data_IF_464559602496
#
_entry.id   IF_464559602496
#
_cell.length_a   1.000
_cell.length_b   1.000
_cell.length_c   1.000
_cell.angle_alpha   90.00
_cell.angle_beta   90.00
_cell.angle_gamma   90.00
#
_symmetry.space_group_name_H-M   'P 1'
#
loop_
_entity.id
_entity.type
_entity.pdbx_description
1 polymer ?
#
# COMPACT_ATOMS: atom_id res chain seq x y z
N UNK A 1 25.90 -21.63 38.49
CA UNK A 1 24.99 -20.21 38.14
C UNK A 1 25.46 -19.86 36.56
N UNK A 2 26.84 -20.07 36.31
CA UNK A 2 27.12 -19.52 35.15
C UNK A 2 26.70 -19.92 34.07
N UNK A 3 26.25 -21.17 33.81
CA UNK A 3 25.73 -21.66 32.59
C UNK A 3 24.51 -21.21 32.03
N UNK A 4 23.48 -20.43 33.36
CA UNK A 4 21.99 -20.06 32.94
C UNK A 4 22.34 -18.53 32.47
N UNK A 5 23.19 -17.86 32.63
CA UNK A 5 23.10 -16.44 32.41
C UNK A 5 23.39 -16.17 30.90
N UNK A 6 24.30 -17.27 30.62
CA UNK A 6 25.18 -17.48 28.92
C UNK A 6 23.68 -17.66 27.88
N UNK A 7 22.86 -18.43 28.50
CA UNK A 7 21.32 -18.80 27.62
C UNK A 7 20.25 -17.64 27.74
N UNK A 8 20.80 -16.81 28.44
CA UNK A 8 19.60 -15.73 28.96
C UNK A 8 20.42 -14.70 27.74
N UNK A 9 21.50 -14.43 27.54
CA UNK A 9 22.27 -13.60 26.56
C UNK A 9 22.10 -14.14 25.48
N UNK A 10 22.22 -15.41 24.85
CA UNK A 10 21.71 -15.88 23.13
C UNK A 10 20.47 -15.41 23.17
N UNK A 11 19.17 -15.75 23.71
CA UNK A 11 18.15 -15.53 23.63
C UNK A 11 17.72 -13.94 22.98
N UNK A 12 18.43 -13.21 23.77
CA UNK A 12 18.07 -12.03 23.60
C UNK A 12 19.31 -10.97 22.29
N UNK A 13 20.24 -11.90 22.10
CA UNK A 13 20.86 -11.31 20.80
C UNK A 13 20.17 -12.20 19.68
N UNK A 14 19.58 -13.29 19.92
CA UNK A 14 18.89 -13.66 18.77
C UNK A 14 17.15 -13.04 18.68
N UNK A 15 16.58 -12.39 19.46
CA UNK A 15 15.60 -11.68 19.48
C UNK A 15 15.36 -10.11 19.07
N UNK A 16 17.00 -9.72 19.46
CA UNK A 16 17.76 -8.19 18.73
C UNK A 16 17.67 -8.79 17.03
N UNK A 17 18.30 -9.76 16.60
CA UNK A 17 18.68 -9.85 15.32
C UNK A 17 17.50 -10.21 14.41
N UNK A 18 16.20 -11.09 15.35
CA UNK A 18 14.87 -11.13 14.26
C UNK A 18 14.37 -9.91 14.38
N UNK A 19 14.32 -9.07 14.64
CA UNK A 19 13.77 -7.40 14.72
C UNK A 19 14.52 -6.73 13.57
N UNK A 20 15.50 -7.16 12.91
CA UNK A 20 16.30 -6.58 11.92
C UNK A 20 15.78 -6.53 10.58
N UNK A 21 14.64 -6.95 10.35
CA UNK A 21 14.04 -7.04 8.93
C UNK A 21 12.55 -6.71 8.46
N UNK A 22 12.68 -5.89 7.83
CA UNK A 22 11.23 -5.48 7.14
C UNK A 22 10.51 -4.79 7.99
N UNK A 23 10.20 -3.51 7.85
CA UNK A 23 9.23 -2.68 7.90
C UNK A 23 8.18 -3.16 7.79
N UNK A 24 6.63 -3.01 8.54
CA UNK A 24 5.65 -3.75 8.48
C UNK A 24 4.96 -3.36 7.10
N UNK A 25 4.60 -4.30 6.08
CA UNK A 25 3.97 -3.92 5.04
C UNK A 25 2.48 -3.36 5.30
N UNK A 26 2.04 -2.05 4.26
CA UNK A 26 1.30 -1.57 4.35
C UNK A 26 0.35 -2.40 3.51
N UNK A 27 0.41 -2.88 2.76
CA UNK A 27 -0.45 -4.05 1.90
C UNK A 27 0.26 -4.83 2.17
N UNK A 28 -0.61 -6.00 3.06
CA UNK A 28 -0.57 -7.29 3.26
C UNK A 28 -0.90 -8.30 1.61
N UNK A 29 -0.37 -8.73 0.68
CA UNK A 29 -0.66 -9.61 -0.52
C UNK A 29 -0.97 -10.70 -0.54
N UNK A 30 -0.81 -11.69 1.28
CA UNK A 30 -1.12 -12.74 1.31
C UNK A 30 -3.08 -12.92 1.61
N UNK A 31 -3.49 -14.44 1.28
CA UNK A 31 -4.83 -14.40 1.54
C UNK A 31 -6.11 -13.74 1.38
N UNK A 32 -5.62 -12.62 -0.30
CA UNK A 32 -6.13 -12.47 -0.83
C UNK A 32 -7.12 -12.76 -1.47
N UNK A 33 -8.57 -12.93 -1.43
CA UNK A 33 -9.02 -13.82 -2.29
C UNK A 33 -10.15 -12.69 -3.70
N UNK A 34 -9.93 -11.47 -3.57
CA UNK A 34 -10.48 -10.62 -4.92
C UNK A 34 -9.60 -9.51 -4.75
N UNK A 35 -9.81 -8.84 -6.44
CA UNK A 35 -8.95 -7.22 -5.86
C UNK A 35 -9.82 -6.72 -7.14
N UNK A 36 -10.18 -5.64 -7.07
CA UNK A 36 -10.92 -4.65 -7.70
C UNK A 36 -10.48 -3.75 -7.63
N UNK A 37 -10.27 -3.15 -9.00
CA UNK A 37 -9.34 -1.80 -9.50
C UNK A 37 -10.36 -1.07 -10.58
N UNK A 38 -10.48 0.36 -10.12
CA UNK A 38 -11.14 1.30 -10.81
C UNK A 38 -10.01 2.72 -11.38
N UNK A 39 -10.81 2.94 -12.20
CA UNK A 39 -9.57 4.48 -12.84
C UNK A 39 -10.61 5.47 -12.85
N UNK A 40 -10.39 6.95 -12.18
CA UNK A 40 -11.52 7.76 -12.56
C UNK A 40 -12.90 7.79 -11.61
N UNK A 41 -13.12 6.95 -10.92
CA UNK A 41 -14.12 6.02 -10.56
C UNK A 41 -15.63 5.96 -11.32
N UNK A 42 -14.80 5.65 -12.66
CA UNK A 42 -15.85 4.73 -14.01
C UNK A 42 -15.89 3.55 -13.68
N UNK A 43 -15.43 2.66 -14.47
CA UNK A 43 -15.26 1.18 -14.17
C UNK A 43 -14.83 0.08 -13.94
N UNK A 44 -15.59 -0.69 -12.46
CA UNK A 44 -14.89 -0.97 -11.33
C UNK A 44 -14.53 -2.96 -12.29
N UNK A 45 -13.29 -2.87 -12.79
CA UNK A 45 -13.16 -4.40 -12.89
C UNK A 45 -12.52 -5.40 -11.72
N UNK A 46 -12.99 -6.82 -11.11
CA UNK A 46 -12.69 -7.67 -10.36
C UNK A 46 -11.86 -8.82 -10.78
N UNK A 47 -10.90 -9.35 -10.06
CA UNK A 47 -10.00 -9.70 -10.58
C UNK A 47 -10.40 -11.06 -9.14
N UNK A 48 -9.83 -12.60 -9.78
CA UNK A 48 -9.67 -13.19 -8.25
C UNK A 48 -8.28 -13.32 -8.16
N UNK A 49 -7.25 -13.33 -9.02
CA UNK A 49 -5.56 -13.31 -8.82
C UNK A 49 -6.09 -11.39 -9.27
N UNK A 50 -4.12 -11.29 -8.52
CA UNK A 50 -3.81 -10.16 -8.61
C UNK A 50 -3.51 -10.14 -9.73
N UNK A 51 -3.49 -8.68 -10.91
CA UNK A 51 -2.54 -8.58 -11.65
C UNK A 51 -1.12 -8.19 -11.47
N UNK A 52 -0.65 -8.68 -12.41
CA UNK A 52 0.95 -8.56 -12.39
C UNK A 52 1.50 -6.50 -12.19
N UNK A 53 1.19 -5.79 -13.23
CA UNK A 53 0.65 -4.30 -12.80
C UNK A 53 0.61 -3.87 -11.19
N UNK A 54 -0.44 -4.60 -10.91
CA UNK A 54 -1.16 -4.04 -9.36
C UNK A 54 -0.39 -4.73 -8.47
N UNK A 55 0.50 -6.06 -8.88
CA UNK A 55 1.46 -6.49 -7.87
C UNK A 55 2.79 -5.66 -8.13
N UNK A 56 2.88 -4.84 -9.05
CA UNK A 56 4.09 -4.14 -9.10
C UNK A 56 4.41 -3.14 -8.45
N UNK A 57 2.81 -1.92 -8.56
CA UNK A 57 2.38 -1.22 -7.97
C UNK A 57 2.68 -1.82 -6.32
N UNK A 58 1.75 -2.17 -5.95
CA UNK A 58 1.65 -2.58 -4.54
C UNK A 58 3.45 -2.87 -3.92
N UNK A 59 4.12 -3.78 -4.92
CA UNK A 59 5.25 -3.87 -4.03
C UNK A 59 6.16 -2.98 -3.78
N UNK A 60 6.20 -1.72 -4.82
CA UNK A 60 6.42 -0.36 -4.89
C UNK A 60 6.61 0.58 -3.78
N UNK A 61 4.90 0.35 -3.59
CA UNK A 61 4.37 1.05 -2.32
C UNK A 61 5.23 0.80 -1.19
N UNK A 62 5.01 -0.75 -0.58
CA UNK A 62 5.30 -1.45 0.19
C UNK A 62 7.20 -1.62 0.45
N UNK A 63 7.84 -0.75 -0.32
CA UNK A 63 9.11 -0.86 -0.47
C UNK A 63 9.71 0.84 0.12
N UNK A 64 8.42 1.70 -0.51
CA UNK A 64 8.67 3.41 -0.07
C UNK A 64 9.20 3.49 1.49
N UNK A 65 10.66 3.96 1.43
CA UNK A 65 11.66 4.22 2.64
C UNK A 65 11.01 5.55 2.55
N UNK A 66 11.14 5.87 4.63
CA UNK A 66 10.48 7.58 4.47
C UNK A 66 10.98 8.58 4.38
N UNK A 67 11.84 8.76 3.54
CA UNK A 67 12.76 9.98 2.78
C UNK A 67 11.82 10.19 1.93
N UNK A 68 11.29 9.43 0.45
CA UNK A 68 10.87 9.35 0.09
C UNK A 68 8.92 9.34 0.13
N UNK A 69 8.89 9.76 1.07
CA UNK A 69 7.31 10.44 1.71
C UNK A 69 7.48 11.83 2.20
N UNK A 70 6.10 12.03 1.64
CA UNK A 70 6.21 14.06 2.21
C UNK A 70 4.96 14.32 2.84
N UNK A 71 4.98 14.85 3.97
CA UNK A 71 3.26 14.91 4.55
C UNK A 71 2.43 15.36 3.12
N UNK A 72 0.90 14.87 3.53
CA UNK A 72 0.02 14.71 2.56
C UNK A 72 -1.25 15.36 3.59
N UNK A 73 -1.96 16.12 2.84
CA UNK A 73 -3.02 16.31 3.68
C UNK A 73 -4.27 16.28 2.64
N UNK A 74 -5.14 15.12 2.31
CA UNK A 74 -6.26 14.54 1.42
C UNK A 74 -7.30 15.63 2.13
N UNK A 75 -7.54 16.58 2.82
CA UNK A 75 -8.49 17.13 3.40
C UNK A 75 -8.61 18.16 2.58
N UNK A 76 -7.74 18.53 2.18
CA UNK A 76 -7.54 20.07 2.02
C UNK A 76 -8.05 20.42 0.14
N UNK A 77 -8.18 19.47 -0.03
CA UNK A 77 -8.46 19.32 -2.06
C UNK A 77 -7.64 19.50 -2.95
N UNK A 78 -8.22 18.84 -4.24
CA UNK A 78 -7.51 18.16 -5.07
C UNK A 78 -7.27 19.24 -6.09
N UNK A 79 -5.86 19.35 -6.75
CA UNK A 79 -5.46 20.52 -7.85
C UNK A 79 -6.83 19.83 -9.14
N UNK A 80 -7.74 20.46 -10.05
CA UNK A 80 -8.03 20.31 -11.32
C UNK A 80 -6.86 19.19 -12.01
N UNK A 81 -8.39 18.71 -12.59
CA UNK A 81 -7.58 17.26 -13.72
C UNK A 81 -6.42 16.81 -12.19
N UNK A 82 -7.10 16.61 -11.20
CA UNK A 82 -6.45 15.19 -10.60
C UNK A 82 -7.41 13.63 -10.78
N UNK A 83 -6.38 12.67 -11.38
CA UNK A 83 -6.81 11.67 -11.67
C UNK A 83 -6.88 10.66 -10.41
N UNK A 84 -7.71 9.36 -9.97
CA UNK A 84 -7.14 8.86 -8.83
C UNK A 84 -7.78 7.50 -9.30
N UNK A 85 -6.68 6.56 -8.88
CA UNK A 85 -6.72 4.83 -9.59
C UNK A 85 -7.10 4.55 -8.13
N UNK A 86 -8.00 3.56 -7.92
CA UNK A 86 -8.40 3.04 -6.18
C UNK A 86 -8.24 1.23 -6.85
N UNK A 87 -7.52 1.04 -5.69
CA UNK A 87 -7.74 -0.65 -5.81
C UNK A 87 -8.43 -1.24 -4.63
N UNK A 88 -9.30 -2.31 -4.54
CA UNK A 88 -9.71 -2.68 -3.13
C UNK A 88 -9.42 -4.12 -2.94
N UNK A 89 -8.42 -4.81 -2.13
CA UNK A 89 -8.21 -5.96 -1.71
C UNK A 89 -8.98 -7.19 -0.62
N UNK A 90 -9.67 -7.68 -1.28
CA UNK A 90 -10.51 -8.72 -0.02
C UNK A 90 -9.80 -9.43 0.32
N UNK A 91 -9.64 -9.82 1.58
CA UNK A 91 -9.34 -10.93 2.24
C UNK A 91 -10.21 -12.24 2.89
N UNK A 92 -9.45 -13.24 2.49
CA UNK A 92 -10.15 -14.54 3.23
C UNK A 92 -11.10 -14.37 5.10
N UNK A 93 -10.35 -13.87 5.31
CA UNK A 93 -10.79 -12.97 6.62
C UNK A 93 -12.27 -12.18 6.74
N UNK A 94 -12.18 -11.92 5.47
CA UNK A 94 -13.28 -10.83 5.53
C UNK A 94 -12.98 -9.22 5.22
N UNK A 95 -11.61 -9.40 5.64
CA UNK A 95 -11.43 -7.82 5.92
C UNK A 95 -11.21 -6.82 4.34
N UNK A 96 -10.84 -5.80 4.49
CA UNK A 96 -11.00 -4.65 3.00
C UNK A 96 -9.69 -4.34 2.99
N UNK A 97 -9.13 -3.90 2.74
CA UNK A 97 -7.84 -2.55 2.54
C UNK A 97 -8.06 -2.16 1.18
N UNK A 98 -8.10 -0.48 1.39
CA UNK A 98 -8.52 -0.29 -0.40
C UNK A 98 -7.33 1.13 -0.16
N UNK A 99 -6.62 0.98 -1.44
CA UNK A 99 -5.60 2.05 -1.69
C UNK A 99 -5.87 2.88 -2.74
N UNK A 100 -5.81 4.19 -2.20
CA UNK A 100 -5.72 5.11 -3.37
C UNK A 100 -4.62 6.09 -3.82
N UNK A 101 -4.47 5.88 -4.91
CA UNK A 101 -3.27 6.54 -5.79
C UNK A 101 -3.86 8.03 -6.36
N UNK A 102 -3.65 9.06 -5.83
CA UNK A 102 -3.79 10.37 -6.84
C UNK A 102 -2.86 10.67 -7.50
N UNK A 103 -2.97 11.40 -8.87
CA UNK A 103 -1.91 11.57 -9.72
C UNK A 103 -2.38 13.11 -10.06
N UNK A 104 -1.48 13.47 -9.88
CA UNK A 104 -1.41 15.45 -10.01
C UNK A 104 -1.17 15.77 -11.84
N UNK A 105 -1.49 16.90 -12.13
CA UNK A 105 -0.97 17.36 -13.43
C UNK A 105 0.34 17.55 -13.47
N UNK A 106 0.92 17.98 -12.21
CA UNK A 106 2.48 18.09 -12.11
C UNK A 106 3.40 17.00 -11.94
N UNK A 107 2.76 15.60 -12.21
CA UNK A 107 3.44 14.54 -12.67
C UNK A 107 3.39 13.85 -11.25
N UNK A 108 3.35 14.41 -10.24
CA UNK A 108 3.87 13.77 -8.79
C UNK A 108 2.36 13.35 -8.77
N UNK A 109 2.40 12.62 -7.34
CA UNK A 109 1.43 11.47 -6.73
C UNK A 109 1.35 11.76 -5.17
N UNK A 110 -0.09 11.23 -4.36
CA UNK A 110 -0.01 10.85 -2.94
C UNK A 110 -0.94 9.46 -3.08
N UNK A 111 -0.40 8.85 -2.41
CA UNK A 111 -1.11 7.59 -1.55
C UNK A 111 -1.69 7.44 -0.27
N UNK A 112 -2.81 7.00 0.13
CA UNK A 112 -3.84 6.67 0.91
C UNK A 112 -4.43 5.29 0.96
N UNK A 113 -3.92 4.60 1.82
CA UNK A 113 -4.36 3.35 2.45
C UNK A 113 -5.49 3.51 3.61
N UNK A 114 -6.38 2.53 3.28
CA UNK A 114 -7.40 2.50 4.49
C UNK A 114 -7.59 1.07 4.30
N UNK A 115 -7.59 0.40 5.83
CA UNK A 115 -8.20 -0.66 6.40
C UNK A 115 -9.79 -0.64 6.94
N UNK A 116 -10.55 -1.46 6.38
CA UNK A 116 -12.24 -1.65 7.12
C UNK A 116 -12.27 -2.76 7.42
N UNK A 117 -13.08 -2.85 8.36
CA UNK A 117 -13.11 -4.22 8.92
C UNK A 117 -14.38 -4.67 9.68
N UNK A 118 -15.72 -4.71 8.69
CA UNK A 118 -16.39 -4.91 9.67
C UNK A 118 -17.03 -3.69 9.63
N UNK A 119 -17.24 -2.85 10.43
CA UNK A 119 -18.19 -1.28 11.14
C UNK A 119 -17.02 -0.79 11.16
N UNK A 120 -15.64 -0.80 11.32
CA UNK A 120 -14.67 0.11 11.66
C UNK A 120 -13.85 0.32 10.44
N UNK A 121 -13.40 1.30 9.93
CA UNK A 121 -12.28 2.13 9.33
C UNK A 121 -11.36 2.23 9.57
N UNK A 122 -9.93 2.30 9.53
CA UNK A 122 -9.10 2.61 10.05
C UNK A 122 -7.96 3.41 8.97
N UNK A 123 -7.61 4.47 9.15
CA UNK A 123 -6.06 4.75 8.08
C UNK A 123 -4.82 4.27 8.20
N UNK A 124 -4.49 3.49 7.77
CA UNK A 124 -2.87 2.73 7.59
C UNK A 124 -1.80 3.66 7.12
N UNK A 125 -2.16 4.28 6.39
CA UNK A 125 -1.35 5.30 5.48
C UNK A 125 -1.87 6.68 4.94
N UNK A 126 -1.50 7.87 4.70
CA UNK A 126 -1.49 9.29 4.17
C UNK A 126 -0.15 9.98 4.23
N UNK A 127 0.49 9.98 2.45
CA UNK A 127 1.36 10.44 2.66
C UNK A 127 1.59 10.91 0.65
N UNK A 128 2.46 12.01 0.00
CA UNK A 128 2.84 12.21 -0.47
C UNK A 128 3.91 11.24 -1.10
N UNK A 129 4.07 10.99 -2.71
CA UNK A 129 5.55 10.27 -2.86
C UNK A 129 6.54 11.13 -3.65
N UNK A 130 7.60 11.04 -3.12
CA UNK A 130 8.92 11.36 -3.97
C UNK A 130 10.05 10.67 -4.79
N UNK A 131 8.69 9.76 -5.57
CA UNK A 131 9.08 8.32 -6.54
C UNK A 131 8.64 8.30 -7.49
N UNK A 132 9.00 9.04 -8.47
CA UNK A 132 8.22 9.28 -9.81
C UNK A 132 8.07 7.74 -10.17
N UNK A 133 8.63 6.62 -10.03
CA UNK A 133 8.12 5.15 -10.27
C UNK A 133 6.49 4.86 -9.77
N UNK A 134 6.35 5.57 -9.07
CA UNK A 134 4.46 4.65 -8.09
C UNK A 134 4.21 5.49 -9.02
N UNK A 135 3.90 6.83 -10.10
CA UNK A 135 3.13 7.49 -10.37
C UNK A 135 3.19 6.67 -11.88
N UNK A 136 4.18 5.91 -12.41
CA UNK A 136 4.21 5.81 -13.81
C UNK A 136 3.35 4.50 -13.70
N UNK A 137 3.69 3.79 -12.53
CA UNK A 137 3.11 2.13 -12.35
C UNK A 137 1.76 2.35 -12.27
N UNK A 138 1.01 3.59 -11.74
CA UNK A 138 -0.22 3.55 -11.33
C UNK A 138 -0.86 4.16 -12.46
N UNK A 139 -0.36 4.40 -13.55
CA UNK A 139 -0.82 5.51 -14.82
C UNK A 139 -0.57 4.47 -15.46
N UNK A 140 -0.36 2.96 -15.52
CA UNK A 140 -0.16 1.95 -16.57
C UNK A 140 -1.64 1.10 -15.92
N UNK A 141 -1.79 0.78 -14.85
CA UNK A 141 -2.87 0.32 -14.08
C UNK A 141 -4.00 0.82 -14.90
N UNK A 142 -4.16 1.96 -14.51
CA UNK A 142 -5.25 2.97 -14.79
C UNK A 142 -5.54 2.89 -16.34
N UNK A 143 -4.57 2.63 -17.45
CA UNK A 143 -4.77 2.90 -19.27
C UNK A 143 -5.20 1.10 -19.09
N UNK A 144 -5.20 0.19 -18.14
CA UNK A 144 -5.92 -1.27 -18.92
C UNK A 144 -6.82 -1.37 -18.13
N UNK A 145 -7.49 -0.53 -17.45
CA UNK A 145 -9.21 -0.97 -17.04
C UNK A 145 -9.75 0.35 -18.18
N UNK A 146 -8.90 1.39 -18.34
CA UNK A 146 -9.95 2.05 -19.54
C UNK A 146 -9.83 1.75 -20.74
N UNK A 147 -9.43 0.57 -21.11
CA UNK A 147 -9.66 0.39 -22.32
C UNK A 147 -10.85 -0.82 -22.68
#
# INVERSE_FOLDING_TARGET
MKTKFIAILSLTVMIILCSCGGGEKLIETGNIVCVSVAADAANVERYEEMPDDVSMLVSAINSLTDDKKTPFDDGAGFPDDTRALMVGFEYADGGLVMLTVWLFPDETCAVRVVRQEKDTQSVLAVFGVDEPGIAGDAESVMARVNK
#
